data_IF_775860199228
#
_entry.id   IF_775860199228
#
_cell.length_a   1.000
_cell.length_b   1.000
_cell.length_c   1.000
_cell.angle_alpha   90.00
_cell.angle_beta   90.00
_cell.angle_gamma   90.00
#
_symmetry.space_group_name_H-M   'P 1'
#
loop_
_entity.id
_entity.type
_entity.pdbx_description
1 polymer ?
#
# COMPACT_ATOMS: atom_id res chain seq x y z
N UNK A 1 -1.38 -14.28 -15.23
CA UNK A 1 -2.12 -13.48 -15.98
C UNK A 1 -1.51 -12.03 -15.24
N UNK A 2 -0.49 -10.85 -16.31
CA UNK A 2 -0.49 -10.15 -15.75
C UNK A 2 -1.31 -8.23 -15.91
N UNK A 3 -1.46 -7.78 -14.86
CA UNK A 3 -2.55 -6.82 -15.01
C UNK A 3 -1.32 -5.24 -15.06
N UNK A 4 -1.80 -5.07 -15.89
CA UNK A 4 -1.30 -3.60 -16.32
C UNK A 4 -1.73 -2.68 -15.09
N UNK A 5 -1.47 -1.98 -13.75
CA UNK A 5 -2.07 -0.78 -12.78
C UNK A 5 -1.56 0.42 -13.62
N UNK A 6 -1.88 1.43 -13.57
CA UNK A 6 -1.67 2.72 -13.80
C UNK A 6 -1.69 3.10 -12.56
N UNK A 7 -0.24 3.82 -12.49
CA UNK A 7 0.54 4.53 -11.20
C UNK A 7 0.56 5.89 -11.50
N UNK A 8 0.78 7.08 -10.77
CA UNK A 8 1.00 8.67 -11.28
C UNK A 8 2.80 8.35 -10.63
N UNK A 9 2.96 9.08 -11.25
CA UNK A 9 4.45 9.41 -11.14
C UNK A 9 4.96 9.56 -9.34
N UNK A 10 4.32 10.23 -8.62
CA UNK A 10 4.11 11.07 -7.40
C UNK A 10 4.18 9.16 -6.81
N UNK A 11 3.42 8.58 -6.49
CA UNK A 11 3.10 7.13 -5.56
C UNK A 11 4.36 6.61 -6.13
N UNK A 12 5.03 6.32 -7.65
CA UNK A 12 5.88 5.66 -7.95
C UNK A 12 7.26 6.38 -7.19
N UNK A 13 7.46 7.23 -7.21
CA UNK A 13 8.60 8.75 -6.52
C UNK A 13 8.18 7.67 -4.84
N UNK A 14 7.25 7.75 -4.16
CA UNK A 14 6.78 7.74 -2.90
C UNK A 14 7.43 5.86 -2.57
N UNK A 15 7.16 5.28 -3.68
CA UNK A 15 7.84 3.70 -3.18
C UNK A 15 9.24 3.80 -3.74
N UNK A 16 9.65 4.35 -4.08
CA UNK A 16 11.23 4.41 -4.31
C UNK A 16 11.80 5.22 -2.77
N UNK A 17 11.25 5.92 -2.17
CA UNK A 17 11.80 6.63 -1.15
C UNK A 17 11.46 5.76 -0.11
N UNK A 18 10.77 5.41 -0.02
CA UNK A 18 10.52 4.07 1.35
C UNK A 18 11.53 3.03 1.17
N UNK A 19 11.65 2.57 -0.14
CA UNK A 19 12.62 1.86 -0.39
C UNK A 19 13.56 1.49 -0.25
N UNK A 20 14.31 3.14 -0.25
CA UNK A 20 15.77 3.71 -0.09
C UNK A 20 15.50 4.34 1.48
N UNK A 21 14.77 4.41 2.46
CA UNK A 21 14.38 5.03 3.77
C UNK A 21 14.99 3.18 4.35
N UNK A 22 14.34 1.53 4.13
CA UNK A 22 14.46 0.81 4.21
C UNK A 22 15.83 0.51 4.48
N UNK A 23 16.65 0.58 3.23
CA UNK A 23 18.15 0.81 3.25
C UNK A 23 18.93 1.50 3.79
N UNK A 24 18.36 2.86 4.67
CA UNK A 24 19.82 3.37 5.19
C UNK A 24 19.08 2.71 6.70
N UNK A 25 17.99 2.14 6.70
CA UNK A 25 17.94 2.11 8.50
C UNK A 25 18.45 0.94 8.71
N UNK A 26 19.66 0.17 7.97
CA UNK A 26 19.78 -1.09 8.27
C UNK A 26 19.23 -2.39 7.46
N UNK A 27 17.87 -2.29 6.60
CA UNK A 27 17.57 -3.48 5.84
C UNK A 27 18.15 -3.11 3.89
N UNK A 28 17.03 -4.37 3.56
CA UNK A 28 17.77 -3.97 1.99
C UNK A 28 16.76 -3.09 1.28
N UNK A 29 17.43 -2.66 -0.01
CA UNK A 29 16.34 -1.84 -1.23
C UNK A 29 14.98 -3.31 -1.35
N UNK A 30 14.36 -2.69 -1.12
CA UNK A 30 13.01 -3.51 -1.68
C UNK A 30 12.15 -2.71 -3.43
N UNK A 31 12.27 -3.88 -4.22
CA UNK A 31 11.39 -3.39 -5.22
C UNK A 31 10.20 -2.86 -4.97
N UNK A 32 9.94 -1.89 -6.10
CA UNK A 32 8.54 -1.27 -5.81
C UNK A 32 7.05 -2.39 -5.72
N UNK A 33 7.29 -3.33 -6.31
CA UNK A 33 6.56 -4.55 -6.55
C UNK A 33 6.65 -5.55 -5.43
N UNK A 34 7.58 -5.64 -4.42
CA UNK A 34 7.61 -6.66 -3.31
C UNK A 34 6.40 -5.33 -2.16
N UNK A 35 6.86 -4.02 -2.48
CA UNK A 35 6.15 -3.19 -1.59
C UNK A 35 4.65 -3.14 -1.57
N UNK A 36 4.25 -3.05 -2.92
CA UNK A 36 2.80 -2.99 -3.38
C UNK A 36 2.27 -4.46 -3.52
N UNK A 37 2.87 -5.55 -3.59
CA UNK A 37 2.59 -6.72 -3.20
C UNK A 37 2.52 -6.95 -1.69
N UNK A 38 3.72 -6.80 -1.14
CA UNK A 38 2.96 -6.82 0.37
C UNK A 38 1.83 -5.51 0.86
N UNK A 39 1.76 -4.67 0.50
CA UNK A 39 0.20 -4.04 0.69
C UNK A 39 -0.59 -4.73 0.28
N UNK A 40 -1.03 -5.06 -0.93
CA UNK A 40 -2.24 -5.83 -1.28
C UNK A 40 -2.34 -7.44 -0.39
N UNK A 41 -1.40 -7.69 -0.25
CA UNK A 41 -1.35 -8.99 1.14
C UNK A 41 -1.55 -8.71 2.50
N UNK A 42 -1.26 -7.81 3.05
CA UNK A 42 -2.15 -6.42 3.98
C UNK A 42 -3.67 -6.84 4.08
N UNK A 43 -4.22 -5.96 3.18
CA UNK A 43 -5.40 -5.86 2.74
C UNK A 43 -6.22 -6.90 2.71
N UNK A 44 -6.07 -7.55 1.72
CA UNK A 44 -6.56 -9.40 1.91
C UNK A 44 -6.74 -10.07 3.08
N UNK A 45 -5.34 -9.58 3.48
CA UNK A 45 -5.36 -10.28 5.62
C UNK A 45 -6.69 -9.87 6.21
N UNK A 46 -6.37 -8.34 6.18
CA UNK A 46 -7.71 -7.55 6.90
C UNK A 46 -8.76 -7.85 6.85
N UNK A 47 -9.36 -8.17 5.97
CA UNK A 47 -10.66 -8.46 5.90
C UNK A 47 -11.45 -7.04 6.44
N UNK A 48 -10.97 -5.98 5.39
CA UNK A 48 -12.19 -5.13 5.08
C UNK A 48 -12.47 -4.89 4.46
N UNK A 49 -13.68 -4.50 4.81
CA UNK A 49 -15.05 -4.36 3.91
C UNK A 49 -14.82 -3.07 2.99
N UNK A 50 -15.39 -2.83 1.87
CA UNK A 50 -15.00 -1.73 1.10
C UNK A 50 -16.60 -1.52 0.47
N UNK A 51 -17.93 -2.68 0.57
CA UNK A 51 -18.70 -2.32 0.07
C UNK A 51 -19.57 -0.98 0.65
N UNK A 52 -20.07 -0.54 -0.59
CA UNK A 52 -20.54 0.55 -0.46
C UNK A 52 -19.75 1.80 -0.88
N UNK A 53 -18.42 1.50 -1.31
CA UNK A 53 -17.66 3.01 -1.35
C UNK A 53 -17.46 3.27 -2.72
N UNK A 54 -17.88 4.63 -3.40
CA UNK A 54 -18.22 4.89 -4.33
C UNK A 54 -16.59 5.56 -5.06
N UNK A 55 -15.80 6.22 -4.40
CA UNK A 55 -14.56 6.55 -5.15
C UNK A 55 -13.42 6.46 -4.58
N UNK A 56 -12.41 6.72 -4.99
CA UNK A 56 -10.88 6.05 -4.18
C UNK A 56 -10.54 6.32 -3.02
N UNK A 57 -10.69 7.99 -2.86
CA UNK A 57 -11.15 8.62 -1.33
C UNK A 57 -11.75 7.90 -0.18
N UNK A 58 -13.09 7.25 -0.26
CA UNK A 58 -13.77 6.65 0.23
C UNK A 58 -13.25 5.47 0.77
N UNK A 59 -12.50 4.59 -0.14
CA UNK A 59 -11.38 2.86 -0.13
C UNK A 59 -10.39 3.54 0.87
N UNK A 60 -9.71 4.86 0.52
CA UNK A 60 -8.92 5.10 1.13
C UNK A 60 -8.72 5.15 2.90
N UNK A 61 -9.76 6.22 2.66
CA UNK A 61 -10.26 6.22 4.24
C UNK A 61 -10.76 5.33 5.26
N UNK A 62 -11.45 4.14 4.39
CA UNK A 62 -12.01 2.87 5.11
C UNK A 62 -10.65 1.67 5.34
N UNK A 63 -9.60 1.88 5.12
CA UNK A 63 -7.67 1.66 4.63
C UNK A 63 -7.45 1.95 5.93
N UNK A 64 -7.48 2.98 5.95
CA UNK A 64 -6.87 4.03 7.44
C UNK A 64 -7.46 3.89 8.57
N UNK A 65 -9.02 4.02 8.62
CA UNK A 65 -9.91 3.86 9.86
C UNK A 65 -9.56 2.70 10.40
N UNK A 66 -9.43 1.29 9.43
CA UNK A 66 -8.61 -0.10 9.79
C UNK A 66 -7.68 -0.24 10.43
N UNK A 67 -6.67 0.32 9.99
CA UNK A 67 -5.08 0.22 10.17
C UNK A 67 -5.07 1.36 11.30
N UNK A 68 -5.12 2.46 11.69
CA UNK A 68 -5.68 3.32 13.15
C UNK A 68 -5.89 2.75 13.92
N UNK A 69 -7.23 2.15 13.90
CA UNK A 69 -7.89 1.47 14.78
C UNK A 69 -7.67 0.21 16.09
N UNK A 70 -6.31 -0.33 15.07
CA UNK A 70 -5.53 -1.16 16.05
C UNK A 70 -4.97 -0.89 16.94
N UNK A 71 -5.17 -1.42 17.80
CA UNK A 71 -3.91 -1.16 18.83
C UNK A 71 -2.50 -1.85 18.69
N UNK A 72 -1.97 -1.04 18.63
CA UNK A 72 -0.13 -1.61 18.60
C UNK A 72 -0.02 -2.69 19.68
#
# INVERSE_FOLDING_TARGET
MRVPITMPPDMFEGLEALSLKARITGGRKLANTELVRSAVNVLLKSNIDISGCKNEEEVEERFLMAILSRPS
#
